data_IF_007974240726
#
_entry.id   IF_007974240726
#
_cell.length_a   1.000
_cell.length_b   1.000
_cell.length_c   1.000
_cell.angle_alpha   90.00
_cell.angle_beta   90.00
_cell.angle_gamma   90.00
#
_symmetry.space_group_name_H-M   'P 1'
#
loop_
_entity.id
_entity.type
_entity.pdbx_description
1 polymer ?
#
# COMPACT_ATOMS: atom_id res chain seq x y z
N UNK A 1 -1.54 -27.51 63.00
CA UNK A 1 -3.02 -27.73 63.59
C UNK A 1 -3.23 -26.44 62.53
N UNK A 2 -4.76 -26.89 62.08
CA UNK A 2 -5.40 -26.19 61.40
C UNK A 2 -5.31 -24.81 60.30
N UNK A 3 -5.48 -25.76 58.54
CA UNK A 3 -5.31 -24.72 57.72
C UNK A 3 -6.81 -25.08 57.05
N UNK A 4 -7.68 -23.85 56.86
CA UNK A 4 -8.74 -23.85 56.40
C UNK A 4 -9.08 -23.68 55.08
N UNK A 5 -9.38 -24.76 54.49
CA UNK A 5 -10.17 -24.42 53.04
C UNK A 5 -10.85 -23.63 52.59
N UNK A 6 -10.89 -23.02 51.66
CA UNK A 6 -11.66 -22.47 50.69
C UNK A 6 -11.51 -22.52 49.36
N UNK A 7 -12.65 -23.78 48.88
CA UNK A 7 -12.75 -24.12 47.18
C UNK A 7 -13.64 -23.01 46.52
N UNK A 8 -13.02 -22.11 45.25
CA UNK A 8 -14.36 -21.87 44.47
C UNK A 8 -13.92 -21.97 42.63
N UNK A 9 -14.98 -22.14 42.14
CA UNK A 9 -15.49 -22.97 41.30
C UNK A 9 -14.53 -22.95 39.73
N UNK A 10 -14.34 -23.46 38.84
CA UNK A 10 -14.39 -23.72 37.87
C UNK A 10 -15.75 -23.55 37.11
N UNK A 11 -15.96 -22.30 36.15
CA UNK A 11 -16.84 -22.66 35.34
C UNK A 11 -16.44 -22.63 33.68
N UNK A 12 -16.59 -24.06 33.74
CA UNK A 12 -16.33 -24.19 31.97
C UNK A 12 -17.44 -23.58 31.31
N UNK A 13 -17.29 -22.82 30.26
CA UNK A 13 -18.35 -22.06 29.60
C UNK A 13 -17.83 -23.15 28.14
N UNK A 14 -18.69 -23.96 27.66
CA UNK A 14 -19.18 -24.49 26.38
C UNK A 14 -19.28 -23.93 25.42
N UNK A 15 -18.70 -23.53 24.24
CA UNK A 15 -19.71 -22.68 23.50
C UNK A 15 -20.36 -23.49 21.94
N UNK A 16 -21.68 -23.92 22.11
CA UNK A 16 -22.16 -24.49 21.40
C UNK A 16 -22.47 -24.17 19.68
N UNK A 17 -21.66 -25.02 18.79
CA UNK A 17 -21.66 -24.45 17.22
C UNK A 17 -23.24 -24.88 16.55
N UNK A 18 -24.43 -23.83 16.77
CA UNK A 18 -25.07 -23.79 15.94
C UNK A 18 -24.70 -23.75 14.51
N UNK A 19 -25.01 -25.45 13.83
CA UNK A 19 -25.41 -25.43 12.62
C UNK A 19 -27.02 -25.29 12.18
N UNK A 20 -27.28 -24.46 11.03
CA UNK A 20 -28.25 -24.46 10.39
C UNK A 20 -28.67 -24.82 8.97
N UNK A 21 -29.08 -26.27 8.87
CA UNK A 21 -29.44 -26.79 7.63
C UNK A 21 -30.75 -26.69 7.32
N UNK A 22 -31.30 -26.45 6.02
CA UNK A 22 -32.13 -27.07 5.42
C UNK A 22 -32.67 -26.34 4.22
N UNK A 23 -31.69 -26.69 3.00
CA UNK A 23 -32.63 -27.92 2.16
C UNK A 23 -33.80 -27.29 1.40
N UNK A 24 -34.22 -27.79 0.01
CA UNK A 24 -34.60 -27.87 -1.10
C UNK A 24 -36.02 -28.06 -1.39
N UNK A 25 -36.62 -26.95 -2.00
CA UNK A 25 -38.15 -27.09 -3.02
C UNK A 25 -37.87 -27.09 -4.26
N UNK A 26 -38.09 -28.02 -5.17
CA UNK A 26 -38.62 -28.69 -6.03
C UNK A 26 -39.04 -28.04 -7.10
N UNK A 27 -38.78 -28.56 -8.30
CA UNK A 27 -38.98 -28.63 -9.29
C UNK A 27 -40.80 -28.89 -9.92
N UNK A 28 -41.05 -27.91 -10.41
CA UNK A 28 -42.31 -28.09 -11.98
C UNK A 28 -41.98 -27.71 -13.61
N UNK A 29 -41.24 -28.96 -13.59
CA UNK A 29 -41.96 -29.03 -14.99
C UNK A 29 -43.65 -29.17 -15.55
N UNK A 30 -43.55 -28.22 -17.09
CA UNK A 30 -45.06 -28.80 -17.53
C UNK A 30 -44.66 -29.04 -18.72
N UNK A 31 -44.64 -30.08 -19.57
CA UNK A 31 -44.84 -30.07 -20.79
C UNK A 31 -46.23 -30.66 -20.93
N UNK A 32 -46.65 -29.82 -22.31
CA UNK A 32 -48.15 -30.03 -22.98
C UNK A 32 -47.95 -29.33 -24.27
N UNK A 33 -48.31 -30.37 -24.98
CA UNK A 33 -47.78 -30.20 -26.84
C UNK A 33 -48.86 -29.67 -27.57
N UNK A 34 -49.35 -29.10 -28.66
CA UNK A 34 -50.16 -29.24 -29.92
C UNK A 34 -50.74 -28.09 -30.09
N UNK A 35 -50.65 -27.84 -31.83
CA UNK A 35 -50.62 -28.20 -32.81
C UNK A 35 -50.93 -27.08 -33.67
N UNK A 36 -50.06 -27.47 -34.87
CA UNK A 36 -50.71 -26.95 -36.08
C UNK A 36 -50.59 -25.60 -36.66
N UNK A 37 -50.60 -25.23 -38.17
CA UNK A 37 -51.18 -24.28 -39.25
C UNK A 37 -50.53 -23.03 -39.62
N UNK A 38 -49.91 -23.28 -40.72
CA UNK A 38 -49.76 -22.61 -42.12
C UNK A 38 -50.11 -20.95 -42.51
N UNK A 39 -49.89 -19.96 -42.01
CA UNK A 39 -49.98 -19.04 -43.62
C UNK A 39 -49.09 -17.92 -43.67
N UNK A 40 -47.78 -17.45 -44.23
CA UNK A 40 -47.24 -16.31 -45.24
C UNK A 40 -47.98 -14.83 -45.22
N UNK A 41 -47.39 -14.01 -45.51
CA UNK A 41 -48.06 -12.51 -46.12
C UNK A 41 -48.23 -11.61 -45.17
N UNK A 42 -46.79 -10.58 -45.39
CA UNK A 42 -46.81 -8.95 -45.57
C UNK A 42 -46.61 -7.87 -44.62
N UNK A 43 -45.77 -7.14 -44.02
CA UNK A 43 -45.25 -5.47 -44.13
C UNK A 43 -46.17 -4.70 -43.26
N UNK A 44 -45.72 -4.33 -42.02
CA UNK A 44 -45.26 -2.77 -42.81
C UNK A 44 -44.14 -2.33 -41.35
N UNK A 45 -43.62 -1.66 -41.24
CA UNK A 45 -43.04 -0.08 -40.59
C UNK A 45 -43.62 -0.16 -39.19
N UNK A 46 -42.30 -0.06 -38.76
CA UNK A 46 -42.72 1.07 -37.64
C UNK A 46 -41.07 0.99 -36.69
N UNK A 47 -40.86 2.29 -36.28
CA UNK A 47 -39.19 2.63 -35.96
C UNK A 47 -39.55 1.74 -34.29
N UNK A 48 -38.32 1.14 -33.83
CA UNK A 48 -37.60 1.32 -32.65
C UNK A 48 -36.53 2.12 -32.69
N UNK A 49 -36.65 3.27 -32.70
CA UNK A 49 -35.45 4.57 -31.70
C UNK A 49 -34.64 3.82 -30.64
N UNK A 50 -33.14 3.11 -31.27
CA UNK A 50 -31.92 3.01 -30.36
C UNK A 50 -31.77 3.78 -29.44
N UNK A 51 -32.31 3.85 -28.16
CA UNK A 51 -31.64 4.16 -27.19
C UNK A 51 -30.46 3.67 -26.77
N UNK A 52 -28.64 4.65 -27.98
CA UNK A 52 -28.02 5.05 -27.81
C UNK A 52 -27.45 6.51 -27.78
N UNK A 53 -27.71 6.82 -26.58
CA UNK A 53 -26.95 8.28 -26.02
C UNK A 53 -26.51 8.26 -24.85
N UNK A 54 -25.14 8.57 -24.18
CA UNK A 54 -24.52 9.42 -23.71
C UNK A 54 -22.77 9.30 -23.80
N UNK A 55 -22.36 7.87 -24.38
CA UNK A 55 -20.78 8.02 -23.91
C UNK A 55 -19.77 9.11 -25.23
N UNK A 56 -20.82 9.67 -26.33
CA UNK A 56 -19.67 10.20 -27.05
C UNK A 56 -18.97 11.31 -26.77
N UNK A 57 -19.30 12.05 -26.06
CA UNK A 57 -18.71 13.68 -25.42
C UNK A 57 -17.55 13.54 -24.65
N UNK A 58 -17.11 12.48 -24.13
CA UNK A 58 -15.47 12.56 -22.89
C UNK A 58 -14.88 11.93 -24.09
N UNK A 59 -14.42 11.11 -24.66
CA UNK A 59 -13.70 10.27 -25.45
C UNK A 59 -12.99 11.87 -26.26
N UNK A 60 -13.36 12.60 -27.01
CA UNK A 60 -13.27 13.84 -27.73
C UNK A 60 -12.49 14.81 -27.01
N UNK A 61 -12.69 15.26 -25.68
CA UNK A 61 -11.99 15.88 -24.61
C UNK A 61 -10.88 15.40 -24.33
N UNK A 62 -10.54 14.21 -24.06
CA UNK A 62 -9.43 13.53 -23.55
C UNK A 62 -8.39 13.10 -24.99
N UNK A 63 -8.59 12.80 -25.94
CA UNK A 63 -8.11 12.87 -26.98
C UNK A 63 -7.30 13.78 -28.17
N UNK A 64 -7.64 14.92 -27.33
CA UNK A 64 -7.36 16.65 -27.78
C UNK A 64 -6.94 17.26 -26.48
N UNK A 65 -6.40 16.97 -25.65
CA UNK A 65 -5.76 17.33 -24.23
C UNK A 65 -3.78 17.66 -24.44
N UNK A 66 -3.94 18.56 -25.14
CA UNK A 66 -2.37 19.26 -25.25
C UNK A 66 -2.20 19.74 -23.58
N UNK A 67 -1.45 19.78 -23.28
CA UNK A 67 -0.30 20.68 -22.02
C UNK A 67 -0.61 21.51 -21.72
N UNK A 68 -1.17 22.34 -22.46
CA UNK A 68 -1.36 23.70 -22.55
C UNK A 68 -2.73 24.33 -22.53
N UNK A 69 -3.99 23.41 -23.44
CA UNK A 69 -5.02 23.65 -23.29
C UNK A 69 -5.80 24.45 -22.06
N UNK A 70 -6.04 25.37 -21.69
CA UNK A 70 -7.11 25.22 -20.69
C UNK A 70 -8.30 25.02 -20.80
N UNK A 71 -9.11 23.95 -20.16
CA UNK A 71 -10.38 23.32 -19.93
C UNK A 71 -11.12 24.74 -19.18
N UNK A 72 -12.32 24.79 -19.74
CA UNK A 72 -13.41 25.17 -19.93
C UNK A 72 -14.07 24.54 -18.04
N UNK A 73 -14.91 25.25 -18.00
CA UNK A 73 -15.53 24.66 -16.62
C UNK A 73 -16.63 23.75 -17.04
N UNK A 74 -17.51 23.88 -18.34
CA UNK A 74 -18.07 22.66 -18.61
C UNK A 74 -17.65 21.27 -19.06
N UNK A 75 -16.39 21.87 -19.40
CA UNK A 75 -15.12 20.35 -19.69
C UNK A 75 -15.17 19.65 -18.67
N UNK A 76 -14.37 20.06 -17.29
CA UNK A 76 -14.18 19.87 -15.79
C UNK A 76 -15.20 19.41 -15.52
N UNK A 77 -16.82 19.65 -14.94
CA UNK A 77 -17.93 19.31 -14.97
C UNK A 77 -18.42 17.79 -15.55
N UNK A 78 -18.10 17.75 -16.75
CA UNK A 78 -18.35 17.12 -17.64
C UNK A 78 -17.02 16.12 -17.07
N UNK A 79 -16.05 15.87 -16.98
CA UNK A 79 -14.74 14.83 -16.87
C UNK A 79 -15.46 14.32 -15.53
N UNK A 80 -15.47 15.45 -13.87
CA UNK A 80 -16.04 15.15 -13.25
C UNK A 80 -17.26 13.99 -13.00
N UNK A 81 -18.40 14.01 -13.66
CA UNK A 81 -19.56 13.83 -14.08
C UNK A 81 -19.43 12.03 -14.73
N UNK A 82 -18.08 12.06 -14.98
CA UNK A 82 -18.39 10.52 -15.80
C UNK A 82 -17.06 10.31 -15.47
N UNK A 83 -16.39 10.27 -14.63
CA UNK A 83 -15.32 9.56 -13.99
C UNK A 83 -14.93 8.08 -13.62
N UNK A 84 -16.27 7.79 -13.55
CA UNK A 84 -16.18 6.16 -13.57
C UNK A 84 -16.31 5.70 -14.78
N UNK A 85 -16.68 6.66 -15.97
CA UNK A 85 -16.62 6.17 -17.23
C UNK A 85 -15.37 5.82 -17.97
N UNK A 86 -14.33 6.58 -17.36
CA UNK A 86 -13.25 7.18 -17.52
C UNK A 86 -12.34 5.96 -16.82
N UNK A 87 -12.71 5.60 -15.75
CA UNK A 87 -11.83 4.69 -15.20
C UNK A 87 -12.16 2.85 -15.32
N UNK A 88 -13.11 2.80 -16.34
CA UNK A 88 -13.35 1.58 -17.01
C UNK A 88 -12.73 1.26 -18.16
N UNK A 89 -11.37 2.43 -18.86
CA UNK A 89 -10.48 2.14 -19.38
C UNK A 89 -9.27 2.78 -19.37
N UNK A 90 -8.33 2.32 -18.84
CA UNK A 90 -6.60 2.19 -18.36
C UNK A 90 -6.16 3.03 -19.24
N UNK A 91 -6.52 3.10 -20.64
CA UNK A 91 -5.87 4.58 -21.16
C UNK A 91 -6.33 5.93 -20.72
N UNK A 92 -7.74 5.84 -20.56
CA UNK A 92 -7.87 6.76 -20.11
C UNK A 92 -7.62 7.29 -18.55
N UNK A 93 -7.32 6.44 -17.58
CA UNK A 93 -6.51 6.44 -16.28
C UNK A 93 -5.11 7.38 -17.03
N UNK A 94 -4.36 6.69 -17.58
CA UNK A 94 -3.24 7.74 -17.40
C UNK A 94 -3.27 9.28 -18.11
N UNK A 95 -4.54 9.51 -18.70
CA UNK A 95 -4.73 10.93 -19.29
C UNK A 95 -5.32 11.57 -18.46
N UNK A 96 -5.74 11.18 -17.67
CA UNK A 96 -6.69 11.64 -15.95
C UNK A 96 -5.27 11.99 -15.42
N UNK A 97 -3.79 11.21 -14.96
CA UNK A 97 -2.99 11.92 -14.14
C UNK A 97 -2.89 13.37 -14.86
N UNK A 98 -2.82 13.89 -16.20
CA UNK A 98 -2.18 14.86 -17.03
C UNK A 98 -3.23 15.96 -16.32
N UNK A 99 -4.60 15.62 -15.66
CA UNK A 99 -5.62 16.54 -15.63
C UNK A 99 -5.33 16.85 -13.88
N UNK A 100 -4.10 16.44 -13.15
CA UNK A 100 -4.27 17.01 -12.02
C UNK A 100 -3.45 18.10 -11.73
N UNK A 101 -2.84 18.69 -12.83
CA UNK A 101 -2.12 20.25 -12.88
C UNK A 101 -3.64 20.87 -12.54
N UNK A 102 -4.54 20.77 -12.64
CA UNK A 102 -6.24 21.89 -12.69
C UNK A 102 -6.46 21.55 -11.27
N UNK A 103 -6.07 22.41 -10.34
CA UNK A 103 -6.32 22.62 -9.33
C UNK A 103 -8.01 22.33 -8.81
N UNK A 104 -9.02 22.24 -9.77
CA UNK A 104 -10.80 22.35 -9.29
C UNK A 104 -10.64 20.95 -9.54
N UNK A 105 -9.71 19.91 -10.48
CA UNK A 105 -9.68 18.71 -10.56
C UNK A 105 -8.68 17.87 -9.51
N UNK A 106 -8.44 18.30 -9.23
CA UNK A 106 -7.16 17.88 -8.56
C UNK A 106 -7.28 16.65 -7.56
N UNK A 107 -8.19 17.39 -6.44
CA UNK A 107 -8.45 16.89 -5.48
C UNK A 107 -9.61 15.36 -5.56
N UNK A 108 -10.45 15.13 -6.58
CA UNK A 108 -11.43 14.86 -6.94
C UNK A 108 -10.98 13.59 -7.46
N UNK A 109 -9.67 13.93 -8.76
CA UNK A 109 -9.20 12.76 -9.72
C UNK A 109 -8.04 12.27 -8.74
N UNK A 110 -7.04 12.85 -8.04
CA UNK A 110 -6.63 11.97 -7.56
C UNK A 110 -7.05 11.16 -6.50
N UNK A 111 -7.87 11.11 -5.60
CA UNK A 111 -8.35 9.72 -5.11
C UNK A 111 -9.03 8.88 -5.71
N UNK A 112 -9.46 9.37 -7.40
CA UNK A 112 -10.05 7.83 -7.77
C UNK A 112 -8.51 7.51 -8.36
N UNK A 113 -7.88 8.19 -8.97
CA UNK A 113 -6.55 7.22 -9.21
C UNK A 113 -5.66 6.54 -7.95
N UNK A 114 -5.57 7.60 -7.29
CA UNK A 114 -4.93 6.29 -5.98
C UNK A 114 -5.47 5.17 -5.43
N UNK A 115 -7.28 5.45 -5.31
CA UNK A 115 -8.03 4.37 -4.92
C UNK A 115 -7.81 3.10 -6.38
N UNK A 116 -7.96 3.87 -7.16
CA UNK A 116 -7.55 2.54 -8.35
C UNK A 116 -6.32 1.72 -8.34
N UNK A 117 -5.29 2.56 -8.31
CA UNK A 117 -3.92 2.11 -8.12
C UNK A 117 -3.40 1.54 -7.19
N UNK A 118 -4.11 1.72 -5.73
CA UNK A 118 -4.29 0.88 -4.58
C UNK A 118 -4.74 -0.58 -4.85
N UNK A 119 -5.84 -0.45 -5.95
CA UNK A 119 -6.24 -2.13 -5.77
C UNK A 119 -5.48 -2.74 -6.70
N UNK A 120 -4.61 -2.71 -7.72
CA UNK A 120 -4.04 -2.94 -8.91
C UNK A 120 -2.47 -3.66 -8.29
N UNK A 121 -1.80 -2.51 -6.87
CA UNK A 121 -0.61 -2.71 -6.58
C UNK A 121 -0.91 -3.63 -5.39
N UNK A 122 -2.36 -3.58 -4.24
CA UNK A 122 -2.91 -5.08 -3.77
C UNK A 122 -2.53 -6.30 -4.41
N UNK A 123 -3.53 -6.26 -5.99
CA UNK A 123 -3.22 -7.53 -7.04
C UNK A 123 -2.14 -8.02 -6.79
N UNK A 124 -1.38 -7.02 -7.87
CA UNK A 124 0.35 -7.47 -8.26
C UNK A 124 0.64 -7.79 -7.01
N UNK A 125 0.91 -7.46 -5.73
CA UNK A 125 1.43 -7.44 -4.75
C UNK A 125 1.07 -9.26 -4.13
N UNK A 126 -0.12 -9.41 -4.29
CA UNK A 126 -0.68 -10.90 -3.65
C UNK A 126 -0.48 -11.64 -4.52
N UNK A 127 -0.36 -11.54 -6.54
CA UNK A 127 0.16 -12.56 -6.74
C UNK A 127 1.38 -12.90 -7.24
N UNK A 128 2.15 -11.81 -6.95
CA UNK A 128 3.98 -11.82 -6.75
C UNK A 128 4.28 -13.05 -5.71
N UNK A 129 3.76 -12.95 -4.55
CA UNK A 129 3.62 -14.50 -3.12
C UNK A 129 3.55 -15.57 -3.81
N UNK A 130 2.80 -15.99 -4.62
CA UNK A 130 2.62 -17.19 -5.47
C UNK A 130 3.22 -17.31 -6.00
N UNK A 131 4.06 -16.55 -7.02
CA UNK A 131 4.75 -17.02 -8.18
C UNK A 131 6.28 -17.07 -7.97
N UNK A 132 6.94 -17.77 -8.45
CA UNK A 132 8.34 -18.37 -8.70
C UNK A 132 9.35 -17.37 -8.83
N UNK A 133 10.45 -17.04 -8.59
CA UNK A 133 11.39 -15.81 -9.23
C UNK A 133 11.60 -16.18 -10.80
N UNK A 134 11.54 -17.33 -11.21
CA UNK A 134 11.91 -17.33 -12.82
C UNK A 134 10.27 -16.72 -13.66
N UNK A 135 9.26 -17.26 -12.94
CA UNK A 135 7.89 -16.89 -13.21
C UNK A 135 7.59 -15.24 -13.37
N UNK A 136 8.15 -14.59 -12.02
CA UNK A 136 8.19 -13.37 -12.05
C UNK A 136 9.19 -12.50 -13.07
N UNK A 137 10.41 -12.96 -12.86
CA UNK A 137 11.05 -12.47 -14.17
C UNK A 137 10.92 -12.37 -15.90
N UNK A 138 10.35 -13.18 -15.98
CA UNK A 138 9.00 -13.21 -17.43
C UNK A 138 8.34 -12.67 -17.27
N UNK A 139 7.27 -12.23 -16.56
CA UNK A 139 6.52 -11.28 -16.33
C UNK A 139 6.90 -9.94 -16.48
N UNK A 140 7.89 -9.33 -15.01
CA UNK A 140 8.41 -8.06 -15.51
C UNK A 140 9.42 -7.73 -16.45
N UNK A 141 9.91 -8.99 -17.15
CA UNK A 141 11.34 -8.58 -18.59
C UNK A 141 10.12 -7.63 -19.14
N UNK A 142 11.15 -6.59 -19.52
CA UNK A 142 10.81 -5.27 -20.91
C UNK A 142 11.09 -6.11 -22.12
N UNK A 143 11.62 -7.47 -22.50
CA UNK A 143 11.57 -7.99 -23.57
C UNK A 143 10.15 -8.71 -23.78
N UNK A 144 10.01 -8.56 -25.42
CA UNK A 144 8.72 -9.79 -25.42
C UNK A 144 9.27 -11.15 -25.30
N UNK A 145 8.87 -11.36 -24.17
CA UNK A 145 9.40 -13.18 -23.77
C UNK A 145 8.02 -13.66 -24.32
N UNK A 146 7.97 -14.78 -25.05
CA UNK A 146 6.68 -15.40 -24.77
C UNK A 146 5.83 -16.16 -23.52
N UNK A 147 4.67 -15.39 -23.00
CA UNK A 147 4.33 -16.10 -21.53
C UNK A 147 3.15 -17.23 -22.15
N UNK A 148 3.24 -18.26 -21.78
CA UNK A 148 2.93 -19.48 -21.92
C UNK A 148 1.55 -19.43 -21.30
N UNK A 149 1.06 -18.91 -19.89
CA UNK A 149 -0.50 -18.87 -19.14
C UNK A 149 -1.20 -17.50 -19.56
N UNK A 150 -2.08 -17.61 -20.02
CA UNK A 150 -3.08 -16.67 -19.65
C UNK A 150 -3.11 -15.44 -18.66
N UNK A 151 -2.98 -16.23 -17.47
CA UNK A 151 -3.21 -15.69 -16.01
C UNK A 151 -1.94 -14.53 -16.15
N UNK A 152 -1.02 -14.99 -16.32
CA UNK A 152 0.47 -14.59 -16.28
C UNK A 152 0.60 -13.47 -17.35
N UNK A 153 -0.06 -13.50 -18.53
CA UNK A 153 0.10 -12.39 -19.58
C UNK A 153 -1.04 -11.25 -18.89
N UNK A 154 -2.28 -11.78 -17.87
CA UNK A 154 -2.77 -10.39 -17.78
C UNK A 154 -1.96 -9.74 -16.14
N UNK A 155 -1.16 -10.32 -15.87
CA UNK A 155 -0.58 -9.95 -14.77
C UNK A 155 0.30 -8.67 -15.11
N UNK A 156 1.16 -9.28 -16.80
CA UNK A 156 2.55 -8.09 -17.28
C UNK A 156 1.32 -7.04 -17.38
N UNK A 157 0.33 -7.28 -18.36
CA UNK A 157 -0.70 -6.28 -18.93
C UNK A 157 -0.63 -4.90 -17.56
N UNK A 158 -1.32 -5.81 -16.27
CA UNK A 158 -1.71 -5.20 -15.17
C UNK A 158 -0.06 -4.25 -14.97
N UNK A 159 1.30 -5.30 -14.36
CA UNK A 159 2.16 -4.07 -13.92
C UNK A 159 2.42 -3.39 -15.26
N UNK A 160 2.74 -3.50 -16.08
CA UNK A 160 2.64 -1.91 -17.33
C UNK A 160 2.15 -1.18 -17.07
N UNK A 161 0.90 -1.65 -17.04
CA UNK A 161 -0.07 -0.67 -16.84
C UNK A 161 -0.29 -0.04 -15.50
N UNK A 162 -0.21 -0.19 -14.49
CA UNK A 162 0.54 0.27 -12.96
C UNK A 162 1.75 0.98 -13.08
N UNK A 163 3.02 0.32 -14.06
CA UNK A 163 3.93 1.25 -13.86
C UNK A 163 4.23 2.57 -15.02
N UNK A 164 3.34 2.37 -16.20
CA UNK A 164 2.81 3.68 -16.77
C UNK A 164 2.01 5.03 -16.17
N UNK A 165 0.88 4.35 -15.02
CA UNK A 165 -0.16 5.27 -13.84
C UNK A 165 1.11 5.98 -13.38
N UNK A 166 2.17 4.98 -12.23
CA UNK A 166 3.05 5.49 -11.58
C UNK A 166 4.45 6.19 -11.52
N UNK A 167 4.55 6.20 -13.38
CA UNK A 167 5.74 6.95 -13.23
C UNK A 167 5.33 8.47 -13.88
N UNK A 168 3.92 8.36 -14.21
CA UNK A 168 3.28 9.75 -14.36
C UNK A 168 2.61 10.42 -13.08
N UNK A 169 2.11 9.92 -11.94
CA UNK A 169 2.32 10.00 -10.69
C UNK A 169 3.35 10.78 -10.13
N UNK A 170 4.17 9.49 -10.32
CA UNK A 170 5.89 10.01 -9.62
C UNK A 170 6.25 11.61 -10.01
N UNK A 171 6.26 11.62 -11.38
CA UNK A 171 6.33 13.30 -11.50
C UNK A 171 5.61 14.57 -11.46
N UNK A 172 4.61 14.16 -11.54
CA UNK A 172 3.41 15.02 -10.86
C UNK A 172 3.95 15.00 -9.58
N UNK A 173 4.08 14.51 -8.09
CA UNK A 173 3.68 14.55 -6.95
C UNK A 173 5.70 15.23 -6.60
N UNK A 174 6.63 15.83 -8.01
CA UNK A 174 7.75 16.38 -7.47
C UNK A 174 7.38 18.01 -7.34
N UNK A 175 6.29 18.09 -7.94
CA UNK A 175 5.50 19.57 -8.02
C UNK A 175 4.34 19.77 -7.30
N UNK A 176 4.26 19.11 -5.93
CA UNK A 176 2.62 19.24 -5.28
C UNK A 176 3.71 19.20 -3.72
N UNK A 177 2.07 20.10 -3.27
CA UNK A 177 2.20 20.04 -1.67
C UNK A 177 2.02 18.41 -0.94
N UNK A 178 2.90 18.41 -0.03
CA UNK A 178 2.52 16.72 1.13
C UNK A 178 0.97 16.79 1.36
N UNK A 179 0.64 18.09 1.95
CA UNK A 179 -0.49 18.05 2.85
C UNK A 179 -1.74 17.52 2.50
N UNK A 180 -2.26 17.80 0.85
CA UNK A 180 -3.20 17.21 0.13
C UNK A 180 -3.12 16.17 -0.45
N UNK A 181 -1.90 15.71 -0.43
CA UNK A 181 -1.45 13.96 -1.08
C UNK A 181 -1.85 13.30 0.12
N UNK A 182 -1.09 13.66 1.23
CA UNK A 182 -0.73 12.74 2.16
C UNK A 182 -2.70 12.22 3.05
N UNK A 183 -3.49 13.09 3.03
CA UNK A 183 -5.19 13.01 2.92
C UNK A 183 -5.53 11.90 2.95
N UNK A 184 -5.17 11.69 1.15
CA UNK A 184 -5.08 10.94 -0.08
C UNK A 184 -4.46 9.25 0.69
N UNK A 185 -3.22 9.27 0.78
CA UNK A 185 -2.47 8.32 1.20
C UNK A 185 -2.97 7.89 2.76
N UNK A 186 -3.21 8.72 3.42
CA UNK A 186 -3.82 7.94 4.55
C UNK A 186 -5.00 7.41 4.34
N UNK A 187 -5.70 7.15 3.56
CA UNK A 187 -7.07 6.56 3.45
C UNK A 187 -6.74 5.70 2.91
N UNK A 188 -6.30 5.64 1.59
CA UNK A 188 -6.18 4.43 1.00
C UNK A 188 -4.25 3.80 0.68
N UNK A 189 -3.21 4.70 0.93
CA UNK A 189 -2.27 3.90 0.81
C UNK A 189 -2.11 3.29 2.27
N UNK A 190 -1.90 4.33 3.42
CA UNK A 190 -1.44 3.41 4.41
C UNK A 190 -1.91 2.99 5.42
N UNK A 191 -3.56 2.63 4.97
CA UNK A 191 -4.64 1.72 5.43
C UNK A 191 -4.37 0.09 4.67
N UNK A 192 -3.92 -0.09 3.38
CA UNK A 192 -3.67 -0.86 2.44
C UNK A 192 -2.62 -1.38 2.55
N UNK A 193 -2.40 -2.87 2.48
CA UNK A 193 -0.71 -3.43 1.93
C UNK A 193 -0.42 -3.23 1.00
N UNK A 194 -0.44 -2.30 0.29
CA UNK A 194 0.12 -1.78 -1.18
C UNK A 194 2.16 -2.18 -0.67
N UNK A 195 2.67 -2.16 -2.04
CA UNK A 195 4.09 -2.81 -2.15
C UNK A 195 5.19 -1.24 -2.65
N UNK A 196 4.08 -0.87 -3.72
CA UNK A 196 4.72 0.04 -4.76
C UNK A 196 4.23 1.72 -4.23
N UNK A 197 3.01 1.87 -4.33
CA UNK A 197 2.33 2.78 -4.24
C UNK A 197 2.72 4.09 -2.87
N UNK A 198 3.46 4.00 -2.17
CA UNK A 198 4.39 4.45 -0.96
C UNK A 198 5.82 4.85 -1.44
N UNK A 199 6.37 4.05 -2.93
CA UNK A 199 7.33 4.97 -3.23
C UNK A 199 7.34 6.12 -3.60
N UNK A 200 6.05 6.81 -4.10
CA UNK A 200 6.07 7.40 -4.58
C UNK A 200 6.06 9.01 -3.91
N UNK A 201 6.01 8.52 -2.79
CA UNK A 201 6.87 9.83 -1.74
C UNK A 201 8.15 9.84 -2.02
N UNK A 202 8.96 9.31 -2.45
CA UNK A 202 10.70 9.59 -2.84
C UNK A 202 10.88 10.66 -3.85
N UNK A 203 9.60 11.13 -4.54
CA UNK A 203 9.96 12.42 -5.39
C UNK A 203 9.21 13.57 -4.61
N UNK A 204 8.88 13.27 -3.43
CA UNK A 204 8.53 14.61 -2.92
C UNK A 204 9.40 15.30 -2.23
N UNK A 205 9.32 16.58 -1.04
CA UNK A 205 9.87 16.82 -0.07
C UNK A 205 10.33 16.17 0.68
N UNK A 206 11.91 15.47 1.26
CA UNK A 206 12.18 14.30 1.94
C UNK A 206 11.89 15.30 3.21
N UNK A 207 12.11 16.57 3.72
CA UNK A 207 12.06 17.04 4.81
C UNK A 207 10.58 17.12 5.36
N UNK A 208 9.34 17.47 4.64
CA UNK A 208 8.05 17.45 4.17
C UNK A 208 7.63 16.21 4.95
N UNK A 209 8.02 15.15 4.15
CA UNK A 209 7.50 13.87 4.33
C UNK A 209 8.24 13.45 6.13
N UNK A 210 9.30 13.70 6.57
CA UNK A 210 10.00 13.28 7.91
C UNK A 210 8.69 13.98 9.09
N UNK A 211 8.74 15.66 8.65
CA UNK A 211 8.18 16.48 9.39
C UNK A 211 6.19 16.10 9.42
N UNK A 212 5.87 15.21 8.20
CA UNK A 212 4.48 15.02 8.72
C UNK A 212 4.27 13.70 9.44
N UNK A 213 5.25 12.60 9.66
CA UNK A 213 4.73 11.30 10.33
C UNK A 213 5.45 11.70 11.76
N UNK A 214 6.30 12.61 11.80
CA UNK A 214 6.54 13.02 13.11
C UNK A 214 5.25 13.69 13.83
N UNK A 215 4.88 14.50 12.93
CA UNK A 215 4.06 15.05 13.63
C UNK A 215 2.32 14.51 13.71
N UNK A 216 2.66 13.49 12.77
CA UNK A 216 1.39 12.60 13.06
C UNK A 216 1.75 11.49 14.56
N UNK A 217 2.31 11.39 14.62
CA UNK A 217 3.09 10.77 15.85
C UNK A 217 2.49 11.36 16.66
N UNK A 218 3.34 12.91 17.24
CA UNK A 218 3.29 13.52 18.51
C UNK A 218 1.95 13.78 18.21
N UNK A 219 0.67 13.33 17.80
CA UNK A 219 -0.63 14.05 17.63
C UNK A 219 -1.25 12.51 18.11
N UNK A 220 -0.61 11.36 18.39
CA UNK A 220 -0.86 10.01 18.95
C UNK A 220 -2.25 9.35 17.87
N UNK A 221 -2.11 10.00 16.71
CA UNK A 221 -2.68 9.48 15.54
C UNK A 221 -2.94 7.80 15.72
N UNK A 222 -4.57 7.49 14.81
CA UNK A 222 -4.85 6.42 15.20
C UNK A 222 -4.25 5.39 14.81
N UNK A 223 -3.14 5.57 13.55
CA UNK A 223 -2.30 4.80 12.55
C UNK A 223 -0.85 5.13 13.20
N UNK A 224 -0.56 5.54 14.65
CA UNK A 224 0.83 5.77 15.05
C UNK A 224 1.53 4.59 14.78
N UNK A 225 1.29 2.87 14.53
CA UNK A 225 2.08 1.94 14.74
C UNK A 225 2.71 1.76 13.12
N UNK A 226 1.38 2.46 12.30
CA UNK A 226 2.08 2.37 10.84
C UNK A 226 2.58 3.22 10.45
N UNK A 227 2.49 4.55 10.79
CA UNK A 227 3.47 5.75 11.06
C UNK A 227 4.96 5.51 11.50
N UNK A 228 5.16 4.56 12.49
CA UNK A 228 6.16 4.37 13.22
C UNK A 228 7.23 3.59 11.86
N UNK A 229 6.55 2.69 11.42
CA UNK A 229 7.07 1.59 10.27
C UNK A 229 7.14 2.83 8.83
N UNK A 230 6.37 3.52 8.62
CA UNK A 230 6.69 3.95 6.78
C UNK A 230 7.72 5.50 7.49
N UNK A 231 7.80 5.98 8.62
CA UNK A 231 8.73 6.77 8.80
C UNK A 231 10.14 6.15 9.03
N UNK A 232 10.53 5.02 10.06
CA UNK A 232 11.51 4.09 9.67
C UNK A 232 12.14 3.60 8.49
N UNK A 233 11.26 2.95 7.92
CA UNK A 233 11.78 2.34 6.57
C UNK A 233 12.22 3.70 6.02
N UNK A 234 10.98 4.69 5.22
CA UNK A 234 11.36 5.89 4.57
C UNK A 234 13.37 6.43 4.95
N UNK A 235 13.17 6.81 6.09
CA UNK A 235 14.59 7.50 7.02
C UNK A 235 16.03 6.25 6.45
N UNK A 236 15.58 5.27 6.79
CA UNK A 236 16.87 3.72 5.73
C UNK A 236 17.03 3.64 4.67
N UNK A 237 16.18 3.72 4.24
CA UNK A 237 15.84 3.25 2.73
C UNK A 237 16.27 4.61 1.58
N UNK A 238 16.07 5.93 2.30
CA UNK A 238 15.92 6.95 1.10
C UNK A 238 17.63 7.37 1.90
N UNK A 239 18.38 7.82 0.72
CA UNK A 239 19.23 8.71 0.66
C UNK A 239 18.95 9.99 0.62
N UNK A 240 19.85 10.64 2.15
CA UNK A 240 19.41 12.31 2.34
C UNK A 240 20.51 12.65 3.08
N UNK A 241 20.64 14.29 3.88
CA UNK A 241 21.71 14.73 4.08
C UNK A 241 21.76 14.60 5.12
N UNK A 242 22.90 14.32 5.65
CA UNK A 242 23.19 13.64 7.24
C UNK A 242 22.44 14.30 8.03
N UNK A 243 22.79 15.95 7.84
CA UNK A 243 22.72 16.73 9.00
C UNK A 243 20.62 16.42 9.44
N UNK A 244 19.91 15.97 8.27
CA UNK A 244 18.84 15.94 8.52
C UNK A 244 18.12 14.59 9.00
N UNK A 245 18.99 13.52 8.38
CA UNK A 245 19.31 12.25 9.02
C UNK A 245 19.30 12.26 10.93
N UNK A 246 20.32 12.97 11.22
CA UNK A 246 20.65 12.95 12.76
C UNK A 246 19.65 13.83 13.26
N UNK A 247 18.52 14.91 13.07
CA UNK A 247 17.77 15.58 13.36
C UNK A 247 16.13 14.34 12.87
N UNK A 248 16.39 13.57 12.24
CA UNK A 248 14.88 12.65 11.97
C UNK A 248 15.42 11.59 13.51
N UNK A 249 16.53 11.25 13.74
CA UNK A 249 16.58 10.18 14.50
C UNK A 249 16.09 10.78 16.43
N UNK A 250 17.06 12.24 16.24
CA UNK A 250 16.78 12.70 17.36
C UNK A 250 15.59 13.20 18.04
N UNK A 251 14.73 13.88 16.88
CA UNK A 251 13.09 13.68 16.85
C UNK A 251 12.58 12.53 17.07
N UNK A 252 12.74 11.36 16.32
CA UNK A 252 11.83 10.22 16.45
C UNK A 252 12.05 9.74 18.17
N UNK A 253 13.60 9.66 18.14
CA UNK A 253 14.01 8.92 19.73
C UNK A 253 13.10 9.98 20.62
N UNK A 254 12.99 10.97 21.11
CA UNK A 254 12.31 12.03 22.17
C UNK A 254 10.93 11.83 21.87
N UNK A 255 10.67 11.61 21.02
CA UNK A 255 9.29 11.32 20.69
C UNK A 255 8.70 10.01 21.77
N UNK A 256 9.16 8.68 21.52
CA UNK A 256 9.05 7.60 21.47
C UNK A 256 9.38 7.19 23.21
N UNK A 257 10.91 7.90 23.64
CA UNK A 257 11.73 7.21 24.51
C UNK A 257 10.66 7.44 26.03
N UNK A 258 9.97 8.29 26.00
CA UNK A 258 8.84 8.72 27.50
C UNK A 258 7.27 8.26 27.01
N UNK A 259 7.41 7.39 26.03
CA UNK A 259 5.59 7.16 25.71
C UNK A 259 5.24 5.99 26.76
N UNK A 260 4.09 6.42 27.48
CA UNK A 260 2.99 5.13 28.31
C UNK A 260 2.63 4.10 27.55
N UNK A 261 2.44 4.43 25.90
CA UNK A 261 1.87 3.48 25.76
C UNK A 261 2.95 1.83 25.53
N UNK A 262 2.72 1.43 25.93
CA UNK A 262 4.10 0.03 25.86
C UNK A 262 3.93 -0.35 24.94
N UNK A 263 2.88 -0.52 23.92
CA UNK A 263 2.85 -1.77 22.21
C UNK A 263 3.91 -0.40 21.70
N UNK A 264 3.24 0.95 21.75
CA UNK A 264 3.59 1.92 20.53
C UNK A 264 5.10 2.56 21.02
N UNK A 265 5.44 2.13 22.64
CA UNK A 265 7.19 2.28 23.20
C UNK A 265 7.58 1.31 22.23
N UNK A 266 7.54 0.01 22.73
CA UNK A 266 8.10 -1.41 22.18
C UNK A 266 8.38 -1.56 20.28
N UNK A 267 7.57 -0.95 19.81
CA UNK A 267 7.08 -0.75 18.40
C UNK A 267 8.31 0.32 17.90
N UNK A 268 8.15 1.46 18.34
CA UNK A 268 9.17 2.33 18.32
C UNK A 268 10.73 1.71 18.74
N UNK A 269 10.38 0.84 19.59
CA UNK A 269 12.15 0.50 19.96
C UNK A 269 12.95 0.10 18.94
N UNK A 270 12.05 -1.15 18.57
CA UNK A 270 12.16 -2.54 17.83
C UNK A 270 12.50 -1.23 16.05
N UNK A 271 11.87 -1.09 15.39
CA UNK A 271 12.27 0.05 14.69
C UNK A 271 13.37 1.10 14.82
N UNK A 272 13.76 1.37 15.93
CA UNK A 272 14.66 2.30 16.28
C UNK A 272 16.03 1.56 15.93
N UNK A 273 15.86 0.30 16.35
CA UNK A 273 17.03 -0.71 16.77
C UNK A 273 17.55 -0.91 15.01
N UNK A 274 16.20 -0.78 14.10
CA UNK A 274 16.50 -1.61 12.56
C UNK A 274 16.81 0.03 11.98
N UNK A 275 16.44 1.42 12.34
CA UNK A 275 17.20 2.58 12.15
C UNK A 275 18.87 2.63 12.09
N UNK A 276 19.14 2.13 13.56
CA UNK A 276 20.45 1.56 13.64
C UNK A 276 21.56 0.70 13.24
N UNK A 277 20.85 -0.19 12.15
CA UNK A 277 21.50 -1.47 12.01
C UNK A 277 21.70 -0.94 10.31
N UNK A 278 20.91 0.29 10.38
CA UNK A 278 21.53 1.14 8.70
C UNK A 278 22.60 2.63 8.86
N UNK A 279 22.30 3.06 10.02
CA UNK A 279 22.78 4.65 10.03
C UNK A 279 23.89 4.18 11.76
N UNK A 280 24.77 3.08 11.73
CA UNK A 280 25.38 2.82 12.64
C UNK A 280 25.93 3.78 13.34
N UNK A 281 26.69 4.94 12.39
CA UNK A 281 27.50 5.92 13.19
C UNK A 281 26.59 7.00 14.52
N UNK A 282 25.47 6.51 14.72
CA UNK A 282 24.68 6.91 15.62
C UNK A 282 24.41 5.79 16.94
N UNK A 283 25.44 4.94 16.97
CA UNK A 283 24.92 3.85 18.10
C UNK A 283 25.50 4.47 19.09
N UNK A 284 26.65 4.85 19.38
CA UNK A 284 27.22 5.39 20.61
C UNK A 284 26.35 6.64 21.22
N UNK A 285 25.64 7.67 20.04
CA UNK A 285 24.75 8.30 21.10
C UNK A 285 23.86 8.06 21.81
N UNK A 286 23.48 6.87 21.27
CA UNK A 286 22.46 6.22 22.35
C UNK A 286 22.56 5.05 22.87
N UNK A 287 24.02 4.48 23.01
CA UNK A 287 23.78 3.78 24.04
C UNK A 287 24.06 3.12 25.18
N UNK A 288 23.62 4.49 26.03
CA UNK A 288 22.37 3.95 27.26
C UNK A 288 21.36 3.86 27.25
N UNK A 289 20.53 4.45 26.03
CA UNK A 289 19.45 3.85 25.67
C UNK A 289 19.21 2.24 25.30
N UNK A 290 20.20 1.61 24.39
CA UNK A 290 20.47 0.69 23.93
C UNK A 290 20.80 -0.57 25.28
N UNK A 291 21.40 -0.12 26.19
CA UNK A 291 21.70 -0.84 26.91
C UNK A 291 20.61 -1.26 28.01
N UNK A 292 19.70 -0.21 28.54
CA UNK A 292 18.52 -0.68 29.37
C UNK A 292 17.63 -1.44 28.52
N UNK A 293 17.36 -0.73 27.08
CA UNK A 293 16.57 -2.10 26.47
C UNK A 293 17.24 -3.43 26.64
N UNK A 294 18.50 -3.72 26.60
CA UNK A 294 19.06 -5.19 26.52
C UNK A 294 18.93 -5.37 27.82
N UNK A 295 19.50 -5.04 29.01
CA UNK A 295 18.63 -5.47 30.47
C UNK A 295 16.86 -5.85 30.60
N UNK A 296 16.24 -5.63 30.06
CA UNK A 296 15.23 -5.63 30.01
C UNK A 296 14.03 -5.71 29.07
N UNK A 297 13.80 -5.08 28.37
CA UNK A 297 12.81 -4.82 26.83
C UNK A 297 12.97 -5.61 25.92
N UNK A 298 14.46 -5.91 25.48
CA UNK A 298 14.88 -6.89 24.36
C UNK A 298 13.94 -7.76 23.94
N UNK A 299 13.66 -8.74 24.42
CA UNK A 299 13.26 -10.01 24.69
C UNK A 299 11.54 -9.89 23.91
N UNK A 300 10.65 -8.92 24.45
CA UNK A 300 9.53 -8.56 23.61
C UNK A 300 9.97 -8.21 21.65
N UNK A 301 10.86 -7.63 21.54
CA UNK A 301 11.15 -6.97 20.30
C UNK A 301 11.32 -7.83 19.08
N UNK A 302 11.19 -7.95 17.92
CA UNK A 302 11.40 -8.50 16.62
C UNK A 302 12.96 -9.11 17.13
N UNK A 303 12.70 -10.80 16.71
CA UNK A 303 13.99 -11.39 17.11
C UNK A 303 14.90 -11.12 15.75
N UNK A 304 14.00 -11.35 14.17
CA UNK A 304 14.97 -10.73 13.01
C UNK A 304 16.15 -9.24 13.40
N UNK A 305 15.29 -8.51 13.67
CA UNK A 305 15.77 -7.03 14.19
C UNK A 305 16.51 -7.06 14.83
N UNK A 306 16.43 -7.61 16.14
CA UNK A 306 17.29 -7.71 17.26
C UNK A 306 18.58 -8.63 16.85
N UNK A 307 18.49 -9.89 15.96
CA UNK A 307 19.71 -10.70 16.02
C UNK A 307 20.83 -9.70 14.80
N UNK A 308 19.55 -9.61 13.85
CA UNK A 308 20.45 -8.12 12.92
C UNK A 308 21.42 -6.90 13.56
N UNK A 309 20.66 -6.89 14.88
CA UNK A 309 21.38 -5.16 15.06
C UNK A 309 22.79 -5.94 16.29
N UNK A 310 22.31 -7.17 16.91
CA UNK A 310 23.84 -7.93 17.74
C UNK A 310 24.23 -8.04 16.46
N UNK A 311 24.46 -8.99 15.45
CA UNK A 311 25.58 -8.74 14.28
C UNK A 311 26.46 -8.04 13.78
N UNK A 312 25.30 -6.94 14.00
CA UNK A 312 26.40 -5.57 12.66
C UNK A 312 26.98 -4.68 13.89
N UNK A 313 26.09 -5.31 14.92
CA UNK A 313 27.19 -4.30 16.14
C UNK A 313 28.29 -5.42 17.30
N UNK A 314 28.36 -6.13 16.87
CA UNK A 314 29.09 -7.09 17.83
C UNK A 314 28.64 -7.24 19.11
N UNK A 315 27.31 -7.57 19.49
CA UNK A 315 26.46 -7.32 20.62
C UNK A 315 26.41 -9.10 20.88
N UNK A 316 26.67 -9.32 22.07
CA UNK A 316 25.92 -11.05 22.64
C UNK A 316 24.37 -11.25 22.14
N UNK A 317 23.93 -12.66 21.59
CA UNK A 317 22.72 -12.75 21.20
C UNK A 317 22.19 -12.99 22.22
N UNK A 318 20.72 -12.29 21.78
CA UNK A 318 19.64 -12.40 23.06
C UNK A 318 19.31 -13.94 22.57
N UNK A 319 19.11 -14.90 24.06
CA UNK A 319 18.88 -16.32 23.87
C UNK A 319 17.10 -16.46 24.12
N UNK A 320 16.48 -15.51 24.48
CA UNK A 320 15.01 -15.91 24.86
C UNK A 320 14.46 -14.82 24.23
N UNK A 321 13.20 -14.86 23.04
CA UNK A 321 12.13 -13.94 22.80
C UNK A 321 11.23 -14.46 23.41
N UNK A 322 10.17 -13.49 23.47
CA UNK A 322 8.73 -13.68 23.84
C UNK A 322 7.84 -13.12 22.54
N UNK A 323 6.98 -14.35 21.98
CA UNK A 323 6.01 -13.99 20.78
C UNK A 323 5.11 -13.65 21.19
N UNK A 324 4.86 -12.27 20.73
CA UNK A 324 3.39 -11.35 20.54
C UNK A 324 3.52 -10.39 19.57
N UNK A 325 2.10 -9.79 19.18
CA UNK A 325 1.61 -8.91 18.18
C UNK A 325 2.91 -8.12 18.01
N UNK A 326 3.52 -7.35 19.16
CA UNK A 326 4.98 -6.60 18.72
C UNK A 326 5.87 -7.19 18.14
N UNK A 327 5.95 -8.42 18.81
CA UNK A 327 7.29 -9.17 18.00
C UNK A 327 6.89 -9.46 17.02
N UNK A 328 6.18 -9.63 16.14
CA UNK A 328 5.77 -9.55 14.77
C UNK A 328 5.43 -8.25 14.11
N UNK A 329 6.97 -7.90 13.42
CA UNK A 329 6.86 -7.27 12.39
C UNK A 329 6.97 -7.90 11.43
N UNK A 330 5.91 -7.79 10.45
CA UNK A 330 6.36 -8.23 9.00
C UNK A 330 6.29 -7.53 7.81
N UNK A 331 5.93 -6.12 8.27
CA UNK A 331 6.01 -4.99 7.38
C UNK A 331 7.16 -3.84 7.21
N UNK A 332 8.24 -3.72 6.17
CA UNK A 332 9.02 -3.26 5.78
C UNK A 332 8.82 -1.80 4.70
N UNK A 333 7.97 -0.85 4.83
CA UNK A 333 7.23 -0.43 3.53
C UNK A 333 7.86 -0.04 2.72
N UNK A 334 9.43 0.37 2.41
CA UNK A 334 10.18 0.48 1.70
C UNK A 334 11.34 -0.19 1.49
N UNK A 335 11.03 -1.76 1.34
CA UNK A 335 11.84 -2.53 0.93
C UNK A 335 11.66 -2.41 -0.34
N UNK A 336 13.05 -2.96 -1.25
CA UNK A 336 13.02 -3.23 -2.80
C UNK A 336 11.94 -3.12 -3.36
N UNK A 337 11.53 -2.73 -4.27
CA UNK A 337 10.28 -3.20 -5.23
C UNK A 337 10.97 -4.15 -6.04
N UNK A 338 9.84 -5.01 -5.95
CA UNK A 338 9.88 -6.40 -7.34
C UNK A 338 9.97 -6.01 -8.93
N UNK A 339 9.38 -4.82 -8.82
CA UNK A 339 8.89 -4.40 -10.33
C UNK A 339 10.25 -3.40 -11.07
N UNK A 340 11.11 -3.93 -11.46
CA UNK A 340 12.07 -3.58 -12.08
C UNK A 340 11.98 -2.00 -12.66
N UNK A 341 11.18 -1.53 -13.38
CA UNK A 341 11.30 -0.20 -13.60
C UNK A 341 11.06 0.24 -12.83
N UNK A 342 10.36 0.28 -11.38
CA UNK A 342 9.94 1.10 -10.82
C UNK A 342 11.02 1.52 -9.49
N UNK A 343 12.14 0.48 -9.52
CA UNK A 343 13.76 0.39 -8.80
C UNK A 343 14.13 1.06 -9.29
N UNK A 344 14.48 1.10 -10.79
CA UNK A 344 15.13 2.37 -11.62
C UNK A 344 14.99 3.26 -11.37
N UNK A 345 13.41 3.83 -11.23
CA UNK A 345 13.50 5.63 -10.92
C UNK A 345 14.70 5.86 -9.63
N UNK A 346 14.38 5.25 -8.36
CA UNK A 346 15.09 5.19 -7.44
C UNK A 346 16.12 5.15 -7.13
N UNK A 347 16.77 4.15 -7.68
CA UNK A 347 17.79 3.52 -7.84
C UNK A 347 19.67 4.61 -7.19
N UNK A 348 19.35 5.40 -7.43
CA UNK A 348 20.41 6.61 -7.20
C UNK A 348 20.16 7.40 -5.78
N UNK A 349 18.77 7.33 -5.64
CA UNK A 349 18.40 7.82 -4.03
C UNK A 349 17.95 6.66 -3.17
N UNK A 350 17.81 5.08 -3.49
CA UNK A 350 17.96 4.09 -2.30
C UNK A 350 19.23 3.89 -1.76
N UNK A 351 18.84 3.08 -0.48
CA UNK A 351 20.14 2.48 0.07
C UNK A 351 19.63 0.83 0.62
N UNK A 352 20.46 0.34 0.10
CA UNK A 352 20.24 -1.08 -0.11
C UNK A 352 20.82 -1.80 1.68
N UNK A 353 20.91 -1.98 1.98
CA UNK A 353 20.81 -2.78 2.99
C UNK A 353 22.59 -3.98 3.28
N UNK A 354 23.54 -3.36 3.62
CA UNK A 354 24.94 -4.32 3.34
C UNK A 354 24.68 -5.53 3.72
N UNK A 355 24.44 -6.81 3.46
CA UNK A 355 24.24 -7.93 3.57
C UNK A 355 25.66 -8.28 4.10
N UNK A 356 26.98 -8.17 3.91
CA UNK A 356 27.94 -8.55 4.35
C UNK A 356 28.58 -8.26 6.03
N UNK A 357 27.52 -7.33 6.55
CA UNK A 357 27.68 -6.58 7.75
C UNK A 357 26.63 -8.10 9.01
N UNK A 358 26.28 -9.12 8.34
CA UNK A 358 25.29 -10.08 9.08
C UNK A 358 26.23 -10.93 9.25
#
# INVERSE_FOLDING_TARGET
MVRKNNNAKKARRDRKTNKVANRPKTVRRVDGSSSGGRKMVDSTCTNAQTKSKKTRVVYPVLSNLSADRKLSNKEKIAILENTKDLFANINSVCDCVELLYDPVLRKSLLVRIVDFMVEIDVNIASEYDSLSEEDWNEIDSMYPTPISSDKNKTLREQIQTFTNIFLKLDSFFKNVEVEGVFNVFEKYVFTSKTRYMQFLMYNMNTEDVLVYFLSALKRNHMLSAHYIAYFSSFLVRRRMDESLVQKAIACFFKYFKDLKNRFLYLSSAQYFLYILCFKQTYIEIYASFIDTLFKGDVMYLNRNIVNVFCSVHNRETVDCFIESDVSRIDQFYFDPPNISRIMKVYESSFLTFDKSKI
#
